data_IF_772462350047
#
_entry.id   IF_772462350047
#
_cell.length_a   1.000
_cell.length_b   1.000
_cell.length_c   1.000
_cell.angle_alpha   90.00
_cell.angle_beta   90.00
_cell.angle_gamma   90.00
#
_symmetry.space_group_name_H-M   'P 1'
#
loop_
_entity.id
_entity.type
_entity.pdbx_description
1 polymer ?
#
# COMPACT_ATOMS: atom_id res chain seq x y z
N UNK A 1 14.13 5.07 -15.80
CA UNK A 1 14.06 4.99 -14.50
C UNK A 1 12.85 4.75 -13.77
N UNK A 2 12.75 3.67 -13.28
CA UNK A 2 11.87 2.94 -12.55
C UNK A 2 12.21 3.69 -11.27
N UNK A 3 11.08 4.69 -11.27
CA UNK A 3 10.50 5.84 -10.14
C UNK A 3 10.23 4.87 -8.70
N UNK A 4 10.99 5.64 -7.67
CA UNK A 4 11.39 4.90 -6.36
C UNK A 4 9.98 5.56 -5.57
N UNK A 5 9.11 5.11 -5.22
CA UNK A 5 7.82 5.31 -4.68
C UNK A 5 8.49 5.75 -3.21
N UNK A 6 8.36 6.98 -3.14
CA UNK A 6 8.96 7.21 -1.74
C UNK A 6 7.46 7.84 -1.61
N UNK A 7 7.08 7.93 0.38
CA UNK A 7 5.96 8.46 0.72
C UNK A 7 5.91 10.23 0.47
N UNK A 8 6.80 10.64 -0.24
CA UNK A 8 7.23 12.23 -0.50
C UNK A 8 5.97 12.20 -2.22
N UNK A 9 6.13 11.43 -2.65
CA UNK A 9 5.14 11.78 -3.73
C UNK A 9 3.62 11.41 -4.18
N UNK A 10 3.12 12.98 -4.19
CA UNK A 10 1.63 12.11 -3.50
C UNK A 10 0.86 10.96 -5.05
N UNK A 11 1.55 10.96 -5.60
CA UNK A 11 0.93 10.02 -6.86
C UNK A 11 0.59 8.52 -6.53
N UNK A 12 1.49 8.25 -5.47
CA UNK A 12 1.00 6.75 -5.46
C UNK A 12 -0.02 6.46 -4.33
N UNK A 13 -0.35 7.45 -3.66
CA UNK A 13 -2.33 7.32 -2.97
C UNK A 13 -3.21 7.79 -4.13
N UNK A 14 -2.71 8.17 -5.21
CA UNK A 14 -3.72 8.55 -6.20
C UNK A 14 -5.20 7.62 -6.96
N UNK A 15 -4.31 6.51 -6.80
CA UNK A 15 -5.31 5.07 -7.12
C UNK A 15 -7.06 4.82 -5.88
N UNK A 16 -6.39 5.23 -4.82
CA UNK A 16 -6.70 4.88 -3.25
C UNK A 16 -7.69 6.27 -3.01
N UNK A 17 -7.55 7.11 -3.76
CA UNK A 17 -8.71 8.42 -3.40
C UNK A 17 -9.74 8.45 -3.39
N UNK A 18 -10.89 9.00 -2.97
CA UNK A 18 -12.39 8.58 -3.00
C UNK A 18 -12.99 6.87 -2.31
N UNK A 19 -12.02 6.21 -2.04
CA UNK A 19 -12.40 4.84 -1.43
C UNK A 19 -13.02 4.87 -0.14
N UNK A 20 -14.37 4.62 -0.17
CA UNK A 20 -14.93 4.35 1.07
C UNK A 20 -13.67 3.49 2.28
N UNK A 21 -14.42 3.48 3.67
CA UNK A 21 -12.95 3.03 4.56
C UNK A 21 -13.14 1.28 4.66
N UNK A 22 -14.57 0.63 4.37
CA UNK A 22 -15.33 0.01 4.29
C UNK A 22 -14.20 -1.11 2.62
N UNK A 23 -14.40 -0.44 2.12
CA UNK A 23 -14.00 -0.53 0.67
C UNK A 23 -12.36 -0.83 0.45
N UNK A 24 -11.80 -0.11 1.35
CA UNK A 24 -10.47 0.10 1.98
C UNK A 24 -10.19 -0.76 2.77
N UNK A 25 -10.59 -0.87 3.50
CA UNK A 25 -10.75 -2.30 4.88
C UNK A 25 -10.39 -3.64 3.63
N UNK A 26 -11.13 -3.48 2.75
CA UNK A 26 -11.35 -5.06 1.51
C UNK A 26 -10.22 -5.33 1.06
N UNK A 27 -9.86 -4.00 0.50
CA UNK A 27 -8.26 -4.22 0.11
C UNK A 27 -7.55 -4.61 0.86
N UNK A 28 -6.87 -3.65 2.10
CA UNK A 28 -6.26 -4.11 3.16
C UNK A 28 -5.98 -5.64 3.17
N UNK A 29 -7.09 -6.51 3.45
CA UNK A 29 -7.43 -7.56 3.79
C UNK A 29 -7.17 -8.96 2.35
N UNK A 30 -7.39 -7.96 1.40
CA UNK A 30 -6.74 -9.20 0.28
C UNK A 30 -5.37 -8.52 -0.03
N UNK A 31 -4.61 -7.52 0.65
CA UNK A 31 -3.05 -7.41 -0.01
C UNK A 31 -2.35 -8.33 1.07
N UNK A 32 -3.09 -8.72 2.14
CA UNK A 32 -2.61 -9.29 3.58
C UNK A 32 -2.57 -10.71 3.20
N UNK A 33 -3.41 -11.37 2.38
CA UNK A 33 -3.81 -12.69 1.82
C UNK A 33 -2.59 -13.03 0.61
N UNK A 34 -2.28 -11.94 0.17
CA UNK A 34 -1.43 -12.12 -1.54
C UNK A 34 0.25 -11.11 -0.76
N UNK A 35 0.43 -11.65 0.75
CA UNK A 35 2.07 -11.38 1.19
C UNK A 35 2.16 -9.93 0.77
N UNK A 36 1.97 -9.06 0.36
CA UNK A 36 2.29 -7.94 0.37
C UNK A 36 2.64 -7.30 1.53
N UNK A 37 2.50 -7.43 2.79
CA UNK A 37 2.65 -7.17 3.84
C UNK A 37 3.71 -7.45 4.78
N UNK A 38 4.58 -8.33 3.73
CA UNK A 38 6.22 -9.02 3.99
C UNK A 38 6.55 -7.27 3.79
N UNK A 39 6.65 -7.17 5.09
CA UNK A 39 7.36 -5.61 5.57
C UNK A 39 8.83 -7.10 6.56
N UNK A 40 9.58 -7.13 6.14
CA UNK A 40 10.80 -7.84 6.10
C UNK A 40 11.12 -6.98 6.95
N UNK A 41 10.57 -7.22 8.43
CA UNK A 41 11.31 -6.55 9.86
C UNK A 41 13.29 -6.74 9.83
N UNK A 42 13.35 -5.69 9.24
CA UNK A 42 15.06 -5.86 8.95
C UNK A 42 15.51 -5.48 10.80
N UNK A 43 15.58 -7.30 11.44
CA UNK A 43 16.51 -6.44 12.97
C UNK A 43 17.35 -5.47 12.78
N UNK A 44 17.35 -4.40 13.78
CA UNK A 44 18.54 -3.92 13.84
C UNK A 44 19.55 -4.96 15.30
#
# INVERSE_FOLDING_TARGET
MTGVITASEPSWAAPFAGLSPRCFGKLGTVLRREGADAVRKDRP
#
